data_IF_818776896121
#
_entry.id   IF_818776896121
#
_cell.length_a   1.000
_cell.length_b   1.000
_cell.length_c   1.000
_cell.angle_alpha   90.00
_cell.angle_beta   90.00
_cell.angle_gamma   90.00
#
_symmetry.space_group_name_H-M   'P 1'
#
loop_
_entity.id
_entity.type
_entity.pdbx_description
1 polymer ?
#
# COMPACT_ATOMS: atom_id res chain seq x y z
N UNK A 1 -10.68 16.63 -44.25
CA UNK A 1 -11.99 16.28 -43.64
C UNK A 1 -12.37 15.44 -42.73
N UNK A 2 -11.92 13.98 -43.00
CA UNK A 2 -11.51 12.71 -42.49
C UNK A 2 -10.37 12.74 -41.65
N UNK A 3 -9.30 13.21 -41.86
CA UNK A 3 -7.91 13.63 -41.22
C UNK A 3 -8.23 14.33 -39.88
N UNK A 4 -9.56 15.57 -39.75
CA UNK A 4 -9.10 16.03 -38.68
C UNK A 4 -10.28 15.28 -37.98
N UNK A 5 -11.19 14.69 -38.44
CA UNK A 5 -12.03 13.99 -37.41
C UNK A 5 -11.28 12.90 -36.88
N UNK A 6 -10.29 11.86 -37.52
CA UNK A 6 -9.56 10.82 -36.74
C UNK A 6 -8.89 11.31 -35.87
N UNK A 7 -8.18 13.03 -36.03
CA UNK A 7 -7.63 13.11 -34.51
C UNK A 7 -8.51 13.69 -33.68
N UNK A 8 -9.46 14.09 -33.89
CA UNK A 8 -10.43 14.48 -32.96
C UNK A 8 -10.64 13.79 -31.91
N UNK A 9 -10.93 12.09 -32.40
CA UNK A 9 -11.73 10.95 -32.01
C UNK A 9 -10.17 10.34 -31.30
N UNK A 10 -8.79 10.48 -31.39
CA UNK A 10 -7.75 9.88 -30.46
C UNK A 10 -7.69 10.93 -29.64
N UNK A 11 -7.96 12.74 -29.45
CA UNK A 11 -7.93 13.10 -27.95
C UNK A 11 -8.73 13.07 -27.13
N UNK A 12 -10.18 12.62 -27.79
CA UNK A 12 -11.26 12.66 -26.83
C UNK A 12 -10.76 11.08 -25.99
N UNK A 13 -10.30 10.23 -26.72
CA UNK A 13 -9.98 8.85 -26.20
C UNK A 13 -8.53 9.14 -25.14
N UNK A 14 -7.62 9.86 -25.20
CA UNK A 14 -6.60 10.46 -24.42
C UNK A 14 -7.35 10.93 -23.14
N UNK A 15 -8.46 11.98 -23.34
CA UNK A 15 -9.25 12.17 -21.89
C UNK A 15 -9.64 11.69 -21.29
N UNK A 16 -10.45 10.06 -21.67
CA UNK A 16 -10.80 9.43 -20.56
C UNK A 16 -9.75 8.49 -19.59
N UNK A 17 -10.03 9.44 -18.76
CA UNK A 17 -9.48 9.04 -17.34
C UNK A 17 -8.06 8.26 -16.84
N UNK A 18 -7.18 9.62 -17.11
CA UNK A 18 -5.95 9.98 -15.61
C UNK A 18 -7.28 9.64 -14.26
N UNK A 19 -7.95 8.72 -13.79
CA UNK A 19 -7.84 8.78 -12.35
C UNK A 19 -6.72 9.05 -11.21
N UNK A 20 -6.89 10.47 -11.48
CA UNK A 20 -5.78 11.28 -10.20
C UNK A 20 -5.92 9.79 -9.22
N UNK A 21 -5.05 9.21 -8.85
CA UNK A 21 -4.22 8.49 -7.60
C UNK A 21 -3.58 9.38 -6.84
N UNK A 22 -4.38 10.86 -6.43
CA UNK A 22 -4.25 11.57 -5.24
C UNK A 22 -4.32 11.24 -3.82
N UNK A 23 -3.52 10.91 -3.27
CA UNK A 23 -3.22 10.93 -2.31
C UNK A 23 -4.07 12.02 -1.45
N UNK A 24 -5.07 11.45 -0.24
CA UNK A 24 -5.75 12.46 0.20
C UNK A 24 -4.51 13.43 1.44
N UNK A 25 -5.02 14.55 0.77
CA UNK A 25 -3.34 15.59 2.21
C UNK A 25 -3.40 15.14 3.34
N UNK A 26 -4.53 15.06 3.56
CA UNK A 26 -4.68 13.71 5.42
C UNK A 26 -3.85 12.68 5.45
N UNK A 27 -3.51 11.73 4.30
CA UNK A 27 -2.64 11.09 4.13
C UNK A 27 -1.16 11.31 3.97
N UNK A 28 -1.12 12.00 2.96
CA UNK A 28 0.23 12.72 2.70
C UNK A 28 0.82 13.54 3.63
N UNK A 29 0.82 14.01 4.46
CA UNK A 29 1.11 14.22 5.39
C UNK A 29 1.90 13.23 6.88
N UNK A 30 1.11 12.37 6.79
CA UNK A 30 1.62 11.32 7.42
C UNK A 30 2.69 10.24 6.80
N UNK A 31 2.57 10.01 5.93
CA UNK A 31 3.42 9.43 5.03
C UNK A 31 4.79 9.40 3.78
N UNK A 32 4.47 11.17 4.06
CA UNK A 32 5.46 11.64 3.58
C UNK A 32 7.22 11.35 3.74
N UNK A 33 7.92 11.18 2.84
CA UNK A 33 9.53 10.41 3.21
C UNK A 33 9.35 8.79 3.90
N UNK A 34 8.50 8.31 4.23
CA UNK A 34 8.25 7.15 4.74
C UNK A 34 8.99 6.09 4.08
N UNK A 35 8.27 6.15 2.84
CA UNK A 35 8.67 5.38 1.53
C UNK A 35 10.41 5.59 1.14
N UNK A 36 11.15 6.73 0.94
CA UNK A 36 12.19 6.42 0.77
C UNK A 36 13.19 6.49 2.30
N UNK A 37 12.66 6.70 3.32
CA UNK A 37 13.29 6.31 4.88
C UNK A 37 13.34 3.95 4.55
N UNK A 38 12.41 4.08 4.21
CA UNK A 38 12.00 2.31 4.17
C UNK A 38 12.98 1.48 3.13
N UNK A 39 12.80 2.50 1.80
CA UNK A 39 13.91 2.08 1.04
C UNK A 39 14.97 2.55 1.36
N UNK A 40 15.93 3.50 1.62
CA UNK A 40 16.78 2.67 2.06
C UNK A 40 17.71 2.35 3.51
N UNK A 41 16.66 2.34 4.31
CA UNK A 41 17.11 1.25 5.40
C UNK A 41 17.27 -0.11 5.24
N UNK A 42 16.26 -0.55 4.03
CA UNK A 42 16.03 -1.71 4.02
C UNK A 42 16.91 -1.75 2.12
N UNK A 43 17.49 -1.04 1.78
CA UNK A 43 17.93 -1.74 0.53
C UNK A 43 17.12 -2.40 -0.56
N UNK A 44 16.00 -2.31 -0.48
CA UNK A 44 15.01 -3.02 -0.96
C UNK A 44 15.00 -2.54 -2.54
N UNK A 45 15.05 -3.43 -3.36
CA UNK A 45 14.84 -2.76 -5.08
C UNK A 45 12.94 -2.13 -4.79
N UNK A 46 13.32 -0.78 -5.54
CA UNK A 46 12.04 0.00 -5.48
C UNK A 46 10.72 -0.33 -6.51
N UNK A 47 11.36 -0.82 -7.35
CA UNK A 47 10.20 -1.65 -8.41
C UNK A 47 10.07 -2.87 -7.78
N UNK A 48 10.62 -3.88 -6.84
CA UNK A 48 9.49 -4.51 -5.70
C UNK A 48 8.64 -4.29 -5.30
N UNK A 49 8.77 -2.68 -4.73
CA UNK A 49 7.68 -2.43 -3.74
C UNK A 49 6.43 -1.27 -4.84
N UNK A 50 7.31 -0.91 -6.12
CA UNK A 50 6.14 -0.70 -6.87
C UNK A 50 5.03 -1.67 -7.44
N UNK A 51 5.51 -2.97 -7.92
CA UNK A 51 4.77 -3.85 -8.51
C UNK A 51 3.96 -4.64 -7.42
N UNK A 52 4.09 -4.39 -5.94
CA UNK A 52 3.11 -5.04 -4.70
C UNK A 52 1.62 -4.22 -5.62
N UNK A 53 1.50 -3.16 -6.31
CA UNK A 53 0.06 -2.67 -6.40
C UNK A 53 -0.51 -3.69 -7.59
N UNK A 54 0.47 -4.16 -8.40
CA UNK A 54 -0.37 -5.19 -9.32
C UNK A 54 -0.24 -6.46 -8.75
N UNK A 55 -0.64 -6.07 -7.15
CA UNK A 55 -0.50 -7.62 -6.48
C UNK A 55 0.56 -8.82 -6.68
N UNK A 56 1.56 -8.21 -7.21
CA UNK A 56 3.05 -8.83 -7.53
C UNK A 56 4.03 -8.78 -6.31
N UNK A 57 4.29 -9.93 -5.00
CA UNK A 57 5.19 -9.73 -4.12
C UNK A 57 6.58 -10.45 -4.63
N UNK A 58 7.71 -9.30 -4.82
CA UNK A 58 9.16 -10.32 -5.07
C UNK A 58 8.92 -11.41 -3.68
N UNK A 59 10.01 -12.57 -4.23
CA UNK A 59 9.75 -12.92 -2.55
C UNK A 59 11.47 -12.90 -2.05
N UNK A 60 11.69 -11.72 -2.35
CA UNK A 60 13.02 -11.40 -1.13
C UNK A 60 12.24 -10.92 -0.07
N UNK A 61 13.27 -11.30 1.32
CA UNK A 61 13.07 -10.73 2.33
C UNK A 61 12.88 -9.25 2.73
N UNK A 62 14.10 -8.30 1.78
CA UNK A 62 14.32 -7.33 1.88
C UNK A 62 12.27 -6.54 1.61
N UNK A 63 11.74 -7.08 0.61
CA UNK A 63 10.37 -6.86 0.52
C UNK A 63 9.50 -6.78 1.98
N UNK A 64 9.58 -7.58 2.69
CA UNK A 64 9.17 -8.11 3.90
C UNK A 64 9.50 -6.76 4.94
N UNK A 65 11.21 -6.89 5.36
CA UNK A 65 11.57 -5.85 6.26
C UNK A 65 10.99 -4.46 5.71
N UNK A 66 11.11 -4.28 4.05
CA UNK A 66 10.27 -3.04 3.77
C UNK A 66 9.00 -2.63 4.24
N UNK A 67 8.20 -3.69 4.04
CA UNK A 67 6.87 -3.19 5.44
C UNK A 67 6.59 -3.24 6.42
N UNK A 68 7.49 -4.17 7.26
CA UNK A 68 7.72 -3.96 9.00
C UNK A 68 8.37 -2.53 8.94
N UNK A 69 9.62 -2.20 8.39
CA UNK A 69 9.98 -0.79 8.33
C UNK A 69 8.58 0.52 8.58
N UNK A 70 7.22 0.28 7.47
CA UNK A 70 6.39 0.97 7.71
C UNK A 70 5.38 0.77 8.39
N UNK A 71 5.39 -0.28 9.25
CA UNK A 71 4.69 -0.87 10.84
C UNK A 71 5.21 0.10 11.49
N UNK A 72 6.40 -0.39 11.59
CA UNK A 72 7.53 0.45 13.04
C UNK A 72 7.45 1.97 13.18
N UNK A 73 7.49 2.86 11.85
CA UNK A 73 7.53 3.60 11.72
C UNK A 73 6.43 4.28 12.41
N UNK A 74 5.07 3.75 12.63
CA UNK A 74 4.08 4.25 13.52
C UNK A 74 3.87 3.19 14.17
N UNK A 75 4.60 2.88 15.01
CA UNK A 75 4.53 1.86 16.09
C UNK A 75 3.57 0.84 16.25
N UNK A 76 3.61 0.69 15.45
CA UNK A 76 2.30 -0.70 15.43
C UNK A 76 2.79 -2.36 15.20
N UNK A 77 3.83 -2.12 15.15
CA UNK A 77 4.73 -3.88 15.03
C UNK A 77 5.33 -4.31 16.04
N UNK A 78 5.57 -4.81 16.62
CA UNK A 78 6.37 -5.27 17.76
C UNK A 78 7.72 -6.39 17.06
N UNK A 79 9.00 -6.68 18.46
CA UNK A 79 9.84 -7.30 17.62
C UNK A 79 9.46 -8.42 17.50
N UNK A 80 8.27 -9.50 17.82
CA UNK A 80 8.47 -10.61 17.57
C UNK A 80 7.58 -10.82 16.38
N UNK A 81 6.80 -9.78 15.36
CA UNK A 81 5.93 -9.77 14.43
C UNK A 81 4.61 -9.60 14.64
N UNK A 82 4.07 -9.32 15.94
CA UNK A 82 2.78 -8.82 15.94
C UNK A 82 2.41 -7.69 16.07
N UNK A 83 1.30 -7.17 14.87
CA UNK A 83 0.78 -6.02 14.79
C UNK A 83 -0.27 -5.96 15.93
N UNK A 84 -0.31 -4.73 16.36
CA UNK A 84 -0.82 -4.03 17.68
C UNK A 84 -2.41 -3.26 16.61
N UNK A 85 -3.37 -4.18 16.65
CA UNK A 85 -4.80 -4.11 15.98
C UNK A 85 -5.40 -2.62 16.51
N UNK A 86 -4.88 -3.01 17.98
CA UNK A 86 -5.92 -1.67 18.62
C UNK A 86 -5.25 -0.30 18.35
N UNK A 87 -4.00 0.05 18.18
CA UNK A 87 -3.36 0.82 17.48
C UNK A 87 -3.68 1.14 16.09
N UNK A 88 -3.84 0.24 14.89
CA UNK A 88 -4.11 0.18 14.09
C UNK A 88 -4.99 1.13 13.26
N UNK A 89 -6.25 0.81 14.47
CA UNK A 89 -7.98 1.48 14.22
C UNK A 89 -7.83 2.71 14.49
N UNK A 90 -6.45 3.29 15.56
CA UNK A 90 -6.55 4.93 15.38
C UNK A 90 -5.82 5.37 14.73
N UNK A 91 -4.75 4.51 14.54
CA UNK A 91 -3.75 5.34 13.13
C UNK A 91 -4.56 5.72 11.79
N UNK A 92 -5.41 4.92 11.54
CA UNK A 92 -6.23 4.88 9.99
C UNK A 92 -7.38 6.11 10.09
N UNK A 93 -7.21 6.66 9.27
CA UNK A 93 -8.04 8.40 9.02
C UNK A 93 -9.53 7.77 8.72
N UNK A 94 -10.56 8.58 9.34
CA UNK A 94 -11.96 8.24 9.45
C UNK A 94 -12.43 8.01 7.60
N UNK A 95 -11.87 8.49 6.84
CA UNK A 95 -11.88 8.42 5.36
C UNK A 95 -12.06 6.70 4.75
N UNK A 96 -11.26 5.75 5.78
CA UNK A 96 -10.72 4.97 5.47
C UNK A 96 -11.44 3.84 6.52
N UNK A 97 -12.04 3.95 7.52
CA UNK A 97 -12.92 3.19 8.58
C UNK A 97 -12.93 2.10 8.35
N UNK A 98 -14.25 2.13 7.32
CA UNK A 98 -14.80 1.15 6.66
C UNK A 98 -14.31 0.17 5.94
N UNK A 99 -12.81 0.35 5.41
CA UNK A 99 -12.45 -0.30 4.32
C UNK A 99 -11.66 -1.04 5.34
N UNK A 100 -11.08 -0.16 6.69
CA UNK A 100 -9.89 -1.02 7.55
C UNK A 100 -11.08 -2.16 8.38
N UNK A 101 -12.33 -2.11 9.16
CA UNK A 101 -12.69 -2.95 9.83
C UNK A 101 -12.88 -4.33 8.91
N UNK A 102 -13.29 -4.07 7.65
CA UNK A 102 -13.00 -5.56 6.96
C UNK A 102 -12.20 -6.34 6.88
N UNK A 103 -11.03 -5.65 6.88
CA UNK A 103 -9.49 -5.80 6.59
C UNK A 103 -9.27 -6.35 8.09
N UNK A 104 -9.34 -5.88 8.90
CA UNK A 104 -8.49 -6.02 10.51
C UNK A 104 -9.46 -7.61 10.79
N UNK A 105 -10.85 -7.57 10.27
CA UNK A 105 -11.90 -8.80 10.78
C UNK A 105 -10.88 -9.93 10.22
N UNK A 106 -10.55 -9.95 8.96
CA UNK A 106 -10.12 -10.65 8.08
C UNK A 106 -8.79 -11.20 8.62
N UNK A 107 -7.71 -10.06 8.73
CA UNK A 107 -6.36 -10.37 8.54
C UNK A 107 -5.74 -10.30 10.34
N UNK A 108 -6.48 -10.28 11.37
CA UNK A 108 -5.87 -10.26 12.49
C UNK A 108 -5.22 -11.09 13.10
N UNK A 109 -5.33 -12.40 12.54
CA UNK A 109 -4.62 -13.76 12.75
C UNK A 109 -3.29 -13.68 12.05
N UNK A 110 -3.16 -12.89 11.20
CA UNK A 110 -1.88 -13.04 10.31
C UNK A 110 -0.70 -12.94 11.10
N UNK A 111 0.25 -13.78 11.00
CA UNK A 111 1.86 -13.61 11.10
C UNK A 111 2.68 -14.46 10.83
N UNK A 112 4.28 -13.88 10.86
CA UNK A 112 4.71 -14.90 9.92
C UNK A 112 5.91 -15.66 10.85
N UNK A 113 7.40 -16.05 10.22
CA UNK A 113 8.30 -16.62 11.46
C UNK A 113 8.69 -15.28 11.98
N UNK A 114 8.96 -13.91 11.58
CA UNK A 114 9.64 -12.80 11.83
C UNK A 114 8.84 -11.58 11.63
N UNK A 115 9.68 -10.09 12.16
CA UNK A 115 8.59 -9.19 11.99
C UNK A 115 8.49 -8.79 10.34
N UNK A 116 9.52 -9.18 9.30
CA UNK A 116 9.64 -9.17 7.63
C UNK A 116 8.67 -10.07 7.41
N UNK A 117 8.63 -11.02 7.34
CA UNK A 117 7.58 -12.25 7.07
C UNK A 117 5.87 -11.81 7.41
N UNK A 118 5.91 -11.67 8.82
CA UNK A 118 4.60 -11.14 9.26
C UNK A 118 4.34 -10.14 8.54
N UNK A 119 4.90 -8.95 8.51
CA UNK A 119 4.71 -7.52 7.36
C UNK A 119 4.21 -7.75 5.99
N UNK A 120 4.79 -8.33 5.02
CA UNK A 120 4.11 -8.75 4.30
C UNK A 120 3.21 -9.64 4.09
N UNK A 121 2.92 -10.99 4.82
CA UNK A 121 1.72 -11.59 5.04
C UNK A 121 0.34 -10.87 5.34
N UNK A 122 0.45 -9.78 6.15
CA UNK A 122 -0.24 -8.92 6.51
C UNK A 122 -0.66 -7.90 4.91
N UNK A 123 0.09 -7.27 4.83
CA UNK A 123 -0.06 -6.32 3.23
C UNK A 123 -0.56 -7.43 2.17
N UNK A 124 -0.33 -8.84 2.23
CA UNK A 124 -1.19 -9.51 1.42
C UNK A 124 -2.33 -9.96 1.73
N UNK A 125 -2.74 -9.69 2.84
CA UNK A 125 -4.25 -10.32 3.69
C UNK A 125 -5.17 -9.13 3.20
N UNK A 126 -4.47 -7.96 3.47
CA UNK A 126 -5.38 -6.76 3.08
C UNK A 126 -5.51 -6.51 1.82
N UNK A 127 -4.58 -6.79 1.09
CA UNK A 127 -4.46 -6.74 -0.48
C UNK A 127 -6.02 -7.88 -1.28
N UNK A 128 -6.00 -8.64 -0.46
CA UNK A 128 -7.11 -9.93 -0.91
C UNK A 128 -8.09 -9.77 -0.61
N UNK A 129 -8.49 -8.76 0.88
CA UNK A 129 -9.39 -8.77 1.30
C UNK A 129 -9.96 -7.62 0.67
N UNK A 130 -9.86 -6.89 0.54
CA UNK A 130 -9.91 -5.78 0.10
C UNK A 130 -9.07 -5.07 -1.01
N UNK A 131 -9.68 -5.75 -2.36
CA UNK A 131 -9.02 -4.74 -3.90
C UNK A 131 -8.78 -3.61 -3.92
N UNK A 132 -9.20 -2.90 -3.16
CA UNK A 132 -9.02 -1.57 -3.53
C UNK A 132 -7.67 -0.59 -2.66
N UNK A 133 -7.37 -1.50 -2.13
CA UNK A 133 -5.96 -1.17 -1.19
C UNK A 133 -4.83 -1.24 -2.27
N UNK A 134 -5.19 -2.20 -3.50
CA UNK A 134 -4.31 -2.04 -4.70
C UNK A 134 -4.41 -1.01 -5.53
N UNK A 135 -5.69 -0.88 -5.76
CA UNK A 135 -6.24 0.60 -6.80
C UNK A 135 -5.38 1.94 -6.28
N UNK A 136 -5.54 1.93 -4.82
CA UNK A 136 -4.81 3.05 -4.16
C UNK A 136 -3.75 3.04 -3.86
N UNK A 137 -2.74 3.59 -4.59
CA UNK A 137 -1.30 3.95 -4.68
C UNK A 137 -0.85 4.53 -3.38
N UNK A 138 -1.21 4.67 -2.24
CA UNK A 138 -1.01 5.28 -1.21
C UNK A 138 -0.93 3.96 -0.29
N UNK A 139 -1.01 2.93 -0.61
CA UNK A 139 -0.43 1.70 0.76
C UNK A 139 0.14 1.02 -0.03
N UNK A 140 1.05 1.60 -0.81
CA UNK A 140 2.08 1.29 -1.13
C UNK A 140 3.39 2.43 -1.24
N UNK A 141 2.76 3.20 -0.09
CA UNK A 141 4.11 4.61 0.55
C UNK A 141 5.32 3.72 0.38
#
# INVERSE_FOLDING_TARGET
MKSLLLCFLVVILGLTKVKSNEIPQEIQAMVVGVRDKCHRETGVDIEHVDRTVEGYFHPSELLGCYFSCIFNHFNLLDNDGHLDWVKVVNVIPPSFKDHADEMIAACKTTTGKDPCDSAVNIVQCFQKTNPAVRINKYFVI
#
